data_IF_741468407424
#
_entry.id   IF_741468407424
#
_cell.length_a   1.000
_cell.length_b   1.000
_cell.length_c   1.000
_cell.angle_alpha   90.00
_cell.angle_beta   90.00
_cell.angle_gamma   90.00
#
_symmetry.space_group_name_H-M   'P 1'
#
loop_
_entity.id
_entity.type
_entity.pdbx_description
1 polymer ?
#
# COMPACT_ATOMS: atom_id res chain seq x y z
N UNK A 1 1.44 -23.23 -10.49
CA UNK A 1 1.63 -22.14 -9.95
C UNK A 1 1.26 -21.04 -10.33
N UNK A 2 0.50 -20.95 -9.25
CA UNK A 2 -0.37 -21.36 -7.91
C UNK A 2 0.76 -21.10 -6.66
N UNK A 3 1.54 -20.20 -7.10
CA UNK A 3 2.79 -20.00 -5.79
C UNK A 3 2.55 -18.58 -5.12
N UNK A 4 1.82 -17.88 -5.43
CA UNK A 4 1.33 -16.47 -4.33
C UNK A 4 0.48 -17.22 -3.67
N UNK A 5 0.94 -17.89 -2.46
CA UNK A 5 -0.49 -18.75 -1.52
C UNK A 5 -1.60 -17.68 -1.40
N UNK A 6 -2.64 -18.17 -1.37
CA UNK A 6 -3.89 -17.13 -1.09
C UNK A 6 -3.76 -16.54 0.43
N UNK A 7 -2.84 -17.18 1.02
CA UNK A 7 -2.44 -16.16 2.69
C UNK A 7 -1.86 -15.49 2.97
N UNK A 8 -0.58 -15.13 1.57
CA UNK A 8 0.05 -14.34 1.17
C UNK A 8 -0.39 -13.07 0.87
N UNK A 9 -1.38 -13.45 0.08
CA UNK A 9 -2.39 -12.15 -0.60
C UNK A 9 -3.26 -11.56 0.65
N UNK A 10 -3.88 -12.40 1.30
CA UNK A 10 -4.55 -12.03 2.52
C UNK A 10 -3.83 -11.26 3.56
N UNK A 11 -2.43 -11.71 4.05
CA UNK A 11 -1.71 -11.19 5.27
C UNK A 11 -1.22 -9.89 4.41
N UNK A 12 -0.84 -9.93 2.74
CA UNK A 12 -0.48 -8.02 2.55
C UNK A 12 -1.76 -7.48 2.82
N UNK A 13 -3.13 -7.68 2.48
CA UNK A 13 -4.15 -7.21 2.67
C UNK A 13 -4.42 -5.92 3.65
N UNK A 14 -4.21 -7.14 4.67
CA UNK A 14 -4.82 -6.85 5.98
C UNK A 14 -3.34 -6.12 6.63
N UNK A 15 -2.09 -6.76 6.05
CA UNK A 15 -1.06 -5.93 6.97
C UNK A 15 -0.88 -4.66 6.13
N UNK A 16 -1.25 -3.79 5.06
CA UNK A 16 -1.40 -2.56 4.07
C UNK A 16 -2.22 -2.05 5.05
N UNK A 17 -3.21 -2.27 5.00
CA UNK A 17 -4.76 -1.16 5.63
C UNK A 17 -4.49 -1.44 6.97
N UNK A 18 -3.56 -2.52 7.90
CA UNK A 18 -3.73 -1.89 9.24
C UNK A 18 -2.66 -0.98 9.08
N UNK A 19 -1.57 -0.74 8.68
CA UNK A 19 -0.58 0.08 8.61
C UNK A 19 -1.00 1.60 8.01
N UNK A 20 -2.05 1.53 7.42
CA UNK A 20 -2.52 3.10 6.98
C UNK A 20 -3.31 3.25 7.79
N UNK A 21 -4.08 2.35 8.45
CA UNK A 21 -4.98 2.60 9.78
C UNK A 21 -4.48 3.19 11.19
N UNK A 22 -3.27 2.44 11.22
CA UNK A 22 -2.37 2.83 12.14
C UNK A 22 -1.53 4.59 12.20
N UNK A 23 -1.13 4.74 10.89
CA UNK A 23 -0.76 5.66 10.87
C UNK A 23 -1.70 6.97 10.81
N UNK A 24 -2.94 6.62 9.90
CA UNK A 24 -4.35 7.54 10.26
C UNK A 24 -4.69 7.94 11.81
N UNK A 25 -3.98 7.06 12.97
CA UNK A 25 -4.55 7.60 14.57
C UNK A 25 -3.23 8.70 14.79
N UNK A 26 -2.49 8.96 14.49
CA UNK A 26 -1.16 9.70 14.51
C UNK A 26 -1.56 10.50 13.37
N UNK A 27 -1.62 12.17 14.68
CA UNK A 27 -1.95 13.68 13.54
C UNK A 27 -0.68 13.97 13.51
N UNK A 28 -0.75 14.53 12.63
CA UNK A 28 0.37 15.15 11.95
C UNK A 28 0.10 16.40 11.93
N UNK A 29 1.56 17.30 12.84
CA UNK A 29 1.86 18.48 13.32
C UNK A 29 2.33 19.14 12.11
N UNK A 30 1.88 20.31 11.69
CA UNK A 30 2.67 20.94 10.50
C UNK A 30 3.91 21.29 10.42
N UNK A 31 5.06 20.40 11.80
CA UNK A 31 6.14 20.50 11.13
C UNK A 31 7.25 19.07 10.88
N UNK A 32 5.84 18.11 10.85
CA UNK A 32 6.60 16.77 10.26
C UNK A 32 6.44 16.26 8.95
N UNK A 33 7.37 17.32 8.16
CA UNK A 33 7.50 16.85 6.61
C UNK A 33 7.88 15.74 5.59
N UNK A 34 7.37 14.16 7.22
CA UNK A 34 8.70 13.10 6.21
C UNK A 34 6.97 12.04 6.30
N UNK A 35 5.95 12.39 6.62
CA UNK A 35 4.94 11.51 6.79
C UNK A 35 3.60 11.95 5.88
N UNK A 36 3.14 11.47 5.09
CA UNK A 36 2.20 11.86 4.45
C UNK A 36 0.69 12.49 5.10
N UNK A 37 0.34 13.80 4.25
CA UNK A 37 -0.57 14.30 5.18
C UNK A 37 -1.91 13.92 5.15
N UNK A 38 -2.99 14.05 6.69
CA UNK A 38 -3.90 13.02 6.91
C UNK A 38 -5.19 12.34 5.68
N UNK A 39 -4.97 13.01 4.93
CA UNK A 39 -5.97 13.41 3.98
C UNK A 39 -5.52 12.17 3.25
N UNK A 40 -4.22 11.85 2.95
CA UNK A 40 -3.08 11.20 1.75
C UNK A 40 -3.69 9.21 2.66
N UNK A 41 -3.25 9.73 4.09
CA UNK A 41 -3.29 8.49 4.21
C UNK A 41 -4.80 7.79 4.82
N UNK A 42 -5.40 8.68 4.70
CA UNK A 42 -7.69 8.12 4.62
C UNK A 42 -7.31 7.91 3.43
N UNK A 43 -7.21 8.55 1.95
CA UNK A 43 -6.98 7.87 0.77
C UNK A 43 -6.42 6.90 0.13
N UNK A 44 -5.26 6.90 0.52
CA UNK A 44 -4.86 5.52 0.70
C UNK A 44 -5.30 4.29 1.36
N UNK A 45 -5.82 4.15 2.87
CA UNK A 45 -6.66 3.44 3.93
C UNK A 45 -8.14 2.80 2.57
N UNK A 46 -8.55 4.24 1.93
CA UNK A 46 -9.51 4.08 1.13
C UNK A 46 -10.03 3.16 -0.09
N UNK A 47 -8.68 3.39 -0.66
CA UNK A 47 -8.43 2.78 -1.76
C UNK A 47 -7.51 0.98 -1.63
N UNK A 48 -6.77 1.07 -0.93
CA UNK A 48 -6.63 -0.36 -0.34
C UNK A 48 -7.42 -0.91 0.14
N UNK A 49 -8.18 -0.31 0.92
CA UNK A 49 -9.73 -1.28 0.95
C UNK A 49 -10.89 -1.44 0.41
N UNK A 50 -10.99 -0.61 -1.05
CA UNK A 50 -12.02 -0.95 -2.04
C UNK A 50 -11.26 -2.01 -3.12
N UNK A 51 -9.77 -1.76 -3.27
CA UNK A 51 -8.70 -2.98 -3.60
C UNK A 51 -9.63 -4.12 -3.08
N UNK A 52 -9.14 -4.23 -2.01
CA UNK A 52 -9.64 -5.33 -1.20
C UNK A 52 -10.96 -5.81 -1.63
N UNK A 53 -11.96 -4.91 -1.04
CA UNK A 53 -13.58 -5.05 -2.04
C UNK A 53 -13.63 -5.70 -3.44
N UNK A 54 -12.94 -4.83 -4.31
CA UNK A 54 -13.21 -5.85 -5.52
C UNK A 54 -12.44 -7.12 -5.83
N UNK A 55 -10.98 -8.00 -5.28
CA UNK A 55 -10.66 -9.09 -4.73
C UNK A 55 -11.65 -9.91 -4.40
N UNK A 56 -12.34 -9.50 -3.25
CA UNK A 56 -13.04 -10.21 -2.63
C UNK A 56 -14.54 -10.39 -3.43
N UNK A 57 -15.04 -9.59 -4.02
CA UNK A 57 -16.17 -9.50 -5.01
C UNK A 57 -16.14 -10.60 -6.21
N UNK A 58 -14.76 -10.95 -6.65
CA UNK A 58 -14.48 -12.12 -7.82
C UNK A 58 -13.65 -11.03 -8.76
N UNK A 59 -13.39 -9.67 -8.69
CA UNK A 59 -13.31 -8.83 -9.41
C UNK A 59 -11.49 -8.83 -9.22
N UNK A 60 -10.68 -9.84 -9.01
CA UNK A 60 -8.87 -10.27 -8.66
C UNK A 60 -8.40 -9.32 -9.78
N UNK A 61 -8.92 -8.99 -10.99
CA UNK A 61 -8.30 -8.39 -12.06
C UNK A 61 -8.37 -6.35 -11.75
N UNK A 62 -9.25 -6.02 -11.45
CA UNK A 62 -9.08 -4.94 -11.05
C UNK A 62 -8.92 -4.38 -9.59
N UNK A 63 -8.91 -5.41 -8.81
CA UNK A 63 -8.76 -5.20 -7.09
C UNK A 63 -7.22 -5.06 -7.41
N UNK A 64 -6.58 -6.23 -8.29
CA UNK A 64 -4.69 -6.27 -8.31
C UNK A 64 -4.28 -4.63 -9.01
N UNK A 65 -5.08 -4.53 -10.32
CA UNK A 65 -4.36 -3.33 -10.74
C UNK A 65 -4.38 -2.07 -9.59
N UNK A 66 -5.66 -1.76 -8.96
CA UNK A 66 -5.44 -0.95 -8.37
C UNK A 66 -4.64 -0.72 -7.22
N UNK A 67 -4.47 -1.85 -6.07
CA UNK A 67 -3.26 -2.29 -5.54
C UNK A 67 -2.13 -1.89 -6.19
N UNK A 68 -1.92 -2.37 -7.28
CA UNK A 68 -0.34 -2.24 -7.51
C UNK A 68 -0.24 -0.54 -8.14
N UNK A 69 -0.79 -0.10 -8.82
CA UNK A 69 -0.61 1.24 -9.27
C UNK A 69 -0.71 2.04 -8.10
N UNK A 70 -1.89 2.38 -7.14
CA UNK A 70 -1.59 3.00 -5.89
C UNK A 70 -0.34 2.60 -4.96
N UNK A 71 0.14 1.38 -4.68
CA UNK A 71 1.46 1.13 -4.56
C UNK A 71 2.43 1.74 -4.89
N UNK A 72 2.47 2.24 -6.54
CA UNK A 72 3.81 2.64 -7.43
C UNK A 72 3.40 3.99 -6.68
N UNK A 73 2.49 4.71 -6.85
CA UNK A 73 2.02 6.18 -6.29
C UNK A 73 2.64 6.74 -5.11
N UNK A 74 2.36 5.68 -3.91
CA UNK A 74 2.96 5.97 -2.90
C UNK A 74 4.48 5.62 -3.12
N UNK A 75 5.25 5.14 -3.52
CA UNK A 75 6.70 4.87 -3.71
C UNK A 75 6.61 6.17 -4.15
N UNK A 76 6.50 5.90 -5.26
CA UNK A 76 6.66 7.38 -6.74
C UNK A 76 7.19 8.76 -5.68
N UNK A 77 5.82 9.24 -4.81
CA UNK A 77 6.09 10.07 -3.99
C UNK A 77 6.61 10.73 -2.84
N UNK A 78 6.63 9.42 -2.03
CA UNK A 78 7.31 8.90 -0.46
C UNK A 78 8.58 8.21 -0.27
N UNK A 79 9.13 7.64 -1.72
CA UNK A 79 10.19 6.27 -1.38
C UNK A 79 11.44 7.28 -0.83
N UNK A 80 12.08 8.38 -1.47
CA UNK A 80 12.85 9.08 -1.67
C UNK A 80 13.19 9.75 -0.10
N UNK A 81 11.69 10.60 -0.17
CA UNK A 81 11.57 11.01 1.63
C UNK A 81 11.33 10.55 2.94
N UNK A 82 11.10 8.94 2.80
CA UNK A 82 11.06 8.02 3.49
C UNK A 82 12.88 7.66 3.99
N UNK A 83 13.61 7.79 3.04
CA UNK A 83 15.21 7.96 3.60
C UNK A 83 16.24 9.45 3.37
N UNK A 84 15.41 10.16 3.63
CA UNK A 84 16.07 11.32 3.67
C UNK A 84 15.93 11.51 5.16
N UNK A 85 17.22 12.39 6.25
CA UNK A 85 17.32 12.40 7.32
C UNK A 85 16.47 13.92 7.46
N UNK A 86 15.45 13.80 8.73
CA UNK A 86 15.50 12.69 9.55
C UNK A 86 14.36 11.61 9.01
N UNK A 87 15.03 10.28 8.91
CA UNK A 87 14.19 9.53 9.19
C UNK A 87 13.08 9.19 9.90
N UNK A 88 11.92 9.05 9.34
CA UNK A 88 10.42 7.84 10.24
C UNK A 88 10.38 6.80 10.68
N UNK A 89 10.35 5.99 10.94
CA UNK A 89 10.51 4.65 11.08
C UNK A 89 8.60 4.53 10.59
N UNK A 90 7.85 4.77 10.19
CA UNK A 90 6.59 4.63 9.81
C UNK A 90 6.57 5.28 8.57
N UNK A 91 7.51 6.41 8.03
CA UNK A 91 7.22 6.03 6.74
C UNK A 91 7.92 5.05 5.42
N UNK A 92 9.14 4.47 6.51
CA UNK A 92 9.96 3.53 6.36
C UNK A 92 9.13 2.44 6.24
N UNK A 93 8.48 1.99 7.23
CA UNK A 93 7.06 1.14 7.20
C UNK A 93 6.26 0.98 6.19
N UNK A 94 5.91 2.25 5.96
CA UNK A 94 5.18 2.45 4.85
C UNK A 94 5.08 2.25 3.57
N UNK A 95 6.55 2.90 3.45
CA UNK A 95 7.26 2.62 1.54
C UNK A 95 7.58 1.30 1.86
N UNK A 96 7.81 0.19 2.78
CA UNK A 96 8.01 -1.20 2.48
C UNK A 96 6.64 -2.01 2.31
N UNK A 97 5.66 -2.03 2.83
CA UNK A 97 4.64 -2.05 2.75
C UNK A 97 4.07 -1.89 1.36
N UNK A 98 3.95 -0.79 0.83
CA UNK A 98 3.97 -0.35 -0.56
C UNK A 98 5.09 -0.95 -1.50
N UNK A 99 5.98 -1.06 -1.33
CA UNK A 99 6.92 -2.23 -1.98
C UNK A 99 6.60 -3.39 -2.44
N UNK A 100 6.27 -4.11 -1.15
CA UNK A 100 5.93 -5.29 -0.65
C UNK A 100 4.05 -5.59 -2.05
N UNK A 101 3.56 -4.54 -2.11
CA UNK A 101 2.19 -4.93 -2.36
C UNK A 101 2.31 -4.59 -3.89
N UNK A 102 2.78 -3.72 -4.26
CA UNK A 102 3.42 -3.72 -5.82
C UNK A 102 4.04 -4.86 -6.06
N UNK A 103 5.13 -5.58 -5.70
CA UNK A 103 5.31 -6.79 -5.82
C UNK A 103 4.44 -7.73 -6.14
N UNK A 104 3.92 -7.99 -5.13
CA UNK A 104 2.42 -9.03 -5.06
C UNK A 104 1.59 -8.85 -6.61
N UNK A 105 0.80 -7.70 -5.77
CA UNK A 105 0.28 -7.16 -7.10
C UNK A 105 0.11 -6.90 -8.77
N UNK A 106 1.70 -6.66 -8.53
CA UNK A 106 2.14 -6.00 -9.89
C UNK A 106 2.06 -7.29 -10.27
N UNK A 107 2.75 -8.36 -9.95
CA UNK A 107 2.81 -10.06 -10.28
C UNK A 107 1.69 -10.30 -11.17
N UNK A 108 1.08 -10.41 -10.10
CA UNK A 108 -0.28 -10.83 -10.51
C UNK A 108 -1.44 -10.12 -11.20
N UNK A 109 -1.15 -8.73 -11.30
CA UNK A 109 -1.47 -7.91 -12.52
C UNK A 109 -1.20 -8.13 -14.47
N UNK A 110 0.86 -8.39 -14.47
CA UNK A 110 0.98 -8.08 -15.42
C UNK A 110 1.20 -9.91 -15.83
N UNK A 111 1.58 -10.53 -14.89
CA UNK A 111 2.61 -11.89 -15.75
C UNK A 111 1.28 -12.87 -15.67
N UNK A 112 0.31 -12.75 -14.45
CA UNK A 112 -0.29 -13.67 -14.23
C UNK A 112 -1.36 -13.91 -14.97
N UNK A 113 -2.40 -12.58 -15.44
CA UNK A 113 -3.41 -12.21 -16.02
C UNK A 113 -3.19 -11.34 -17.52
N UNK A 114 -2.20 -11.49 -18.15
CA UNK A 114 -1.94 -11.66 -20.02
C UNK A 114 -2.09 -12.70 -20.31
#
# INVERSE_FOLDING_TARGET
MQLATTKDILLTRSALCSQYRLSSRTPSFPRHTHIAPFLQRVAFAAVFGGSGYAIASGDVRNGSGIASAWSLTYLFLHLRQSFKSPRNPLSILMAGGAAASAGIYGTEYFIFQT
#
